data_IF_277297665003
#
_entry.id   IF_277297665003
#
_cell.length_a   1.000
_cell.length_b   1.000
_cell.length_c   1.000
_cell.angle_alpha   90.00
_cell.angle_beta   90.00
_cell.angle_gamma   90.00
#
_symmetry.space_group_name_H-M   'P 1'
#
loop_
_entity.id
_entity.type
_entity.pdbx_description
1 polymer ?
#
# COMPACT_ATOMS: atom_id res chain seq x y z
N UNK A 1 15.35 1.10 -21.88
CA UNK A 1 15.20 0.52 -20.79
C UNK A 1 14.37 0.88 -19.68
N UNK A 2 14.25 0.13 -18.90
CA UNK A 2 12.52 0.25 -17.75
C UNK A 2 13.81 1.68 -16.85
N UNK A 3 12.60 2.74 -16.29
CA UNK A 3 12.83 3.80 -15.26
C UNK A 3 12.46 3.27 -13.83
N UNK A 4 13.19 3.15 -12.86
CA UNK A 4 13.26 2.55 -11.84
C UNK A 4 11.90 1.79 -11.56
N UNK A 5 11.84 0.41 -12.28
CA UNK A 5 10.71 -0.50 -12.18
C UNK A 5 11.05 -0.94 -10.61
N UNK A 6 9.82 -1.02 -10.08
CA UNK A 6 9.58 -1.68 -8.78
C UNK A 6 8.29 -2.56 -8.91
N UNK A 7 6.74 -2.73 -9.26
CA UNK A 7 6.19 -3.53 -9.34
C UNK A 7 6.04 -4.46 -10.43
N UNK A 8 5.62 -5.49 -9.83
CA UNK A 8 5.31 -6.64 -11.03
C UNK A 8 4.37 -7.75 -10.74
N UNK A 9 3.34 -7.62 -11.87
CA UNK A 9 2.34 -8.26 -11.56
C UNK A 9 2.25 -9.69 -12.88
N UNK A 10 1.69 -10.63 -12.61
CA UNK A 10 1.30 -11.65 -14.09
C UNK A 10 -0.11 -11.84 -14.05
N UNK A 11 -0.81 -11.81 -15.04
CA UNK A 11 -1.70 -12.57 -15.16
C UNK A 11 -1.82 -12.51 -16.99
N UNK A 12 -2.79 -13.97 -16.74
CA UNK A 12 -3.46 -14.85 -18.65
C UNK A 12 -2.06 -14.30 -19.23
N UNK A 13 -1.03 -14.86 -19.03
CA UNK A 13 0.33 -14.67 -19.99
C UNK A 13 0.88 -13.43 -20.54
N UNK A 14 0.09 -12.34 -19.79
CA UNK A 14 1.02 -11.23 -19.90
C UNK A 14 1.43 -11.17 -18.46
N UNK A 15 2.57 -10.04 -18.49
CA UNK A 15 3.38 -9.30 -16.98
C UNK A 15 3.24 -8.05 -17.44
N UNK A 16 3.03 -7.43 -16.48
CA UNK A 16 2.48 -5.80 -15.94
C UNK A 16 3.94 -5.20 -15.09
N UNK A 17 4.31 -4.52 -15.50
CA UNK A 17 5.80 -3.74 -15.11
C UNK A 17 5.31 -2.39 -14.60
N UNK A 18 5.36 -2.06 -13.05
CA UNK A 18 5.36 -0.36 -13.19
C UNK A 18 6.91 0.01 -12.88
N UNK A 19 7.01 1.33 -13.71
CA UNK A 19 7.75 2.33 -13.23
C UNK A 19 6.97 3.44 -12.08
N UNK A 20 7.75 4.41 -12.06
CA UNK A 20 7.56 5.64 -10.86
C UNK A 20 6.21 6.04 -11.96
N UNK A 21 6.35 6.20 -13.13
CA UNK A 21 5.29 7.32 -13.79
C UNK A 21 4.58 6.65 -14.98
N UNK A 22 4.76 5.47 -14.99
CA UNK A 22 3.78 4.57 -16.01
C UNK A 22 3.94 2.89 -15.66
N UNK A 23 2.93 2.17 -16.43
CA UNK A 23 2.55 0.87 -16.01
C UNK A 23 2.37 0.51 -17.56
N UNK A 24 3.41 -0.70 -17.75
CA UNK A 24 3.60 -1.08 -18.96
C UNK A 24 3.27 -2.73 -18.94
N UNK A 25 2.57 -3.04 -20.25
CA UNK A 25 2.05 -4.53 -20.27
C UNK A 25 2.90 -5.20 -21.48
N UNK A 26 3.58 -6.34 -21.18
CA UNK A 26 3.95 -7.78 -21.86
C UNK A 26 3.31 -8.70 -22.18
N UNK A 27 2.83 -9.38 -23.64
CA UNK A 27 1.83 -9.55 -23.69
C UNK A 27 2.99 -11.22 -24.08
N UNK A 28 2.19 -12.26 -23.72
CA UNK A 28 2.63 -13.96 -23.77
C UNK A 28 4.05 -13.98 -23.08
N UNK A 29 4.21 -13.14 -22.16
CA UNK A 29 6.23 -13.10 -21.70
C UNK A 29 6.32 -14.09 -21.45
N UNK A 30 5.76 -15.22 -21.35
CA UNK A 30 6.26 -16.73 -20.99
C UNK A 30 6.59 -17.54 -22.55
N UNK A 31 6.29 -17.14 -23.16
CA UNK A 31 6.54 -17.89 -25.11
C UNK A 31 7.34 -17.00 -25.18
N UNK A 32 7.95 -15.55 -24.42
CA UNK A 32 9.02 -14.76 -25.26
C UNK A 32 10.12 -14.41 -24.43
N UNK A 33 10.99 -14.91 -23.57
CA UNK A 33 11.42 -14.79 -22.66
C UNK A 33 12.84 -14.17 -22.92
N UNK A 34 12.99 -14.50 -23.66
CA UNK A 34 14.74 -14.62 -24.80
C UNK A 34 14.49 -13.22 -25.59
N UNK A 35 13.50 -13.00 -26.15
CA UNK A 35 13.06 -12.00 -27.16
C UNK A 35 11.79 -11.59 -27.00
N UNK A 36 11.56 -10.21 -25.26
CA UNK A 36 10.14 -9.63 -25.08
C UNK A 36 9.35 -8.74 -25.84
N UNK A 37 8.17 -9.04 -26.29
CA UNK A 37 7.28 -7.99 -26.94
C UNK A 37 7.75 -6.73 -26.70
N UNK A 38 7.71 -5.56 -27.59
CA UNK A 38 7.41 -4.20 -27.52
C UNK A 38 6.01 -4.15 -26.53
N UNK A 39 6.19 -3.77 -25.30
CA UNK A 39 5.22 -3.18 -24.44
C UNK A 39 4.11 -2.17 -24.66
N UNK A 40 3.27 -2.72 -24.20
CA UNK A 40 1.65 -1.95 -24.53
C UNK A 40 1.85 -0.62 -23.08
N UNK A 41 1.83 0.43 -23.33
CA UNK A 41 1.65 1.44 -22.25
C UNK A 41 -0.09 1.52 -21.91
N UNK A 42 -0.08 1.16 -20.32
CA UNK A 42 -1.29 0.56 -19.85
C UNK A 42 -1.47 2.05 -18.97
N UNK A 43 -1.18 2.91 -18.41
CA UNK A 43 -1.52 4.14 -17.35
C UNK A 43 -0.18 4.88 -17.33
N UNK A 44 -0.23 5.90 -17.19
CA UNK A 44 0.42 7.23 -16.85
C UNK A 44 0.14 7.84 -15.42
N UNK A 45 0.64 7.94 -14.38
CA UNK A 45 0.67 7.74 -13.16
C UNK A 45 1.30 8.83 -12.51
N UNK A 46 1.03 9.84 -11.36
CA UNK A 46 1.89 11.04 -10.86
C UNK A 46 3.39 10.16 -10.72
N UNK A 47 4.24 11.15 -11.38
CA UNK A 47 5.91 10.96 -11.39
C UNK A 47 6.27 11.90 -10.63
N UNK A 48 6.84 11.33 -9.12
CA UNK A 48 7.08 12.41 -8.38
C UNK A 48 8.34 11.00 -7.48
N UNK A 49 9.71 11.30 -7.55
CA UNK A 49 10.95 10.55 -7.08
C UNK A 49 10.52 10.22 -5.42
N UNK A 50 10.02 11.09 -4.49
CA UNK A 50 10.05 10.99 -3.25
C UNK A 50 8.43 9.67 -3.16
N UNK A 51 8.85 8.73 -2.37
CA UNK A 51 7.55 7.69 -2.39
C UNK A 51 7.40 7.44 -3.75
N UNK A 52 7.80 7.17 -4.87
CA UNK A 52 7.69 6.38 -5.78
C UNK A 52 7.97 5.19 -6.23
N UNK A 53 7.68 4.72 -5.39
CA UNK A 53 7.72 2.68 -5.70
C UNK A 53 6.24 2.33 -6.08
N UNK A 54 6.41 1.87 -6.58
CA UNK A 54 4.73 1.08 -7.14
C UNK A 54 4.78 -0.25 -7.30
N UNK A 55 4.08 -0.88 -6.02
CA UNK A 55 3.64 -2.08 -6.16
C UNK A 55 2.50 -2.63 -6.68
N UNK A 56 2.75 -3.40 -7.72
CA UNK A 56 1.32 -3.90 -8.00
C UNK A 56 0.95 -5.51 -7.83
N UNK A 57 -0.48 -5.40 -7.77
CA UNK A 57 -1.24 -6.48 -7.48
C UNK A 57 -2.56 -6.58 -8.70
N UNK A 58 -2.91 -8.06 -8.75
CA UNK A 58 -4.02 -7.97 -9.23
C UNK A 58 -5.27 -8.37 -8.09
N UNK A 59 -6.18 -7.76 -8.09
CA UNK A 59 -7.21 -8.23 -6.69
C UNK A 59 -8.31 -9.40 -7.38
N UNK A 60 -9.47 -9.82 -6.29
CA UNK A 60 -10.27 -10.86 -6.56
C UNK A 60 -10.62 -10.57 -8.24
N UNK A 61 -11.33 -9.01 -7.87
CA UNK A 61 -12.40 -8.33 -9.15
C UNK A 61 -11.67 -8.36 -10.18
N UNK A 62 -10.89 -8.77 -10.74
CA UNK A 62 -9.68 -9.12 -11.97
C UNK A 62 -9.14 -7.56 -12.71
N UNK A 63 -9.45 -6.37 -11.25
CA UNK A 63 -8.85 -4.98 -11.62
C UNK A 63 -7.11 -5.12 -11.21
N UNK A 64 -5.86 -4.62 -11.64
CA UNK A 64 -4.93 -3.96 -11.37
C UNK A 64 -5.12 -2.81 -10.12
N UNK A 65 -4.30 -3.22 -9.08
CA UNK A 65 -4.13 -2.12 -7.75
C UNK A 65 -2.79 -1.34 -8.01
N UNK A 66 -2.56 -0.49 -7.75
CA UNK A 66 -1.25 0.08 -7.31
C UNK A 66 -1.59 1.41 -6.30
N UNK A 67 -0.72 1.63 -5.45
CA UNK A 67 -0.02 2.45 -4.67
C UNK A 67 0.28 3.42 -5.34
N UNK A 68 -0.12 5.06 -5.12
CA UNK A 68 0.20 6.14 -5.57
C UNK A 68 1.26 6.65 -3.85
N UNK A 69 2.27 6.89 -3.47
CA UNK A 69 2.54 7.77 -2.41
C UNK A 69 2.77 8.90 -2.60
N UNK A 70 2.74 9.71 -1.37
CA UNK A 70 2.38 11.37 -1.44
C UNK A 70 4.44 11.62 -1.85
N UNK A 71 3.94 12.78 -2.20
CA UNK A 71 5.39 13.37 -3.07
C UNK A 71 6.48 13.99 -1.80
N UNK A 72 5.76 13.62 -0.76
CA UNK A 72 6.39 14.51 0.15
C UNK A 72 6.81 14.06 1.85
N UNK A 73 7.31 14.52 2.49
CA UNK A 73 6.74 13.93 3.86
C UNK A 73 5.30 14.19 4.60
N UNK A 74 5.18 15.08 4.32
CA UNK A 74 3.77 15.70 4.21
C UNK A 74 3.28 17.26 3.65
N UNK A 75 2.13 16.79 2.61
CA UNK A 75 1.78 17.96 2.13
C UNK A 75 -0.06 17.27 1.58
N UNK A 76 -0.94 18.70 1.26
CA UNK A 76 -1.61 18.32 0.34
C UNK A 76 -1.80 18.24 -0.88
N UNK A 77 -1.67 16.93 -1.61
CA UNK A 77 -1.50 16.80 -3.27
C UNK A 77 -2.87 15.57 -3.49
N UNK A 78 -3.40 15.41 -2.75
CA UNK A 78 -4.57 14.64 -3.06
C UNK A 78 -5.32 14.51 -4.49
N UNK A 79 -5.53 16.01 -4.48
CA UNK A 79 -6.46 15.84 -6.22
C UNK A 79 -5.54 15.91 -7.42
N UNK A 80 -3.86 15.39 -7.23
CA UNK A 80 -3.31 15.52 -8.45
C UNK A 80 -3.05 13.67 -8.22
N UNK A 81 -3.90 13.11 -7.29
CA UNK A 81 -3.90 11.44 -7.37
C UNK A 81 -2.88 11.01 -6.67
N UNK A 82 -2.26 11.79 -5.60
CA UNK A 82 -1.06 11.44 -4.91
C UNK A 82 -1.53 11.18 -3.59
N UNK A 83 -1.16 9.97 -2.35
CA UNK A 83 -1.23 9.62 -0.97
C UNK A 83 -2.59 8.96 -1.25
N UNK A 84 -2.78 7.61 -2.38
CA UNK A 84 -4.22 7.40 -2.79
C UNK A 84 -3.81 5.70 -3.26
N UNK A 85 -4.63 4.75 -3.15
CA UNK A 85 -4.80 3.35 -4.11
C UNK A 85 -6.24 3.25 -4.77
N UNK A 86 -5.12 3.03 -6.06
CA UNK A 86 -5.99 3.25 -7.40
C UNK A 86 -5.98 1.80 -8.06
N UNK A 87 -7.25 1.27 -8.40
CA UNK A 87 -7.41 0.18 -9.16
C UNK A 87 -7.92 0.40 -10.77
N UNK A 88 -7.92 -0.13 -11.54
CA UNK A 88 -7.94 -0.11 -13.05
C UNK A 88 -8.32 -1.73 -13.54
N UNK A 89 -8.89 -1.50 -15.05
CA UNK A 89 -9.38 -2.81 -15.63
C UNK A 89 -7.78 -3.10 -16.21
N UNK A 90 -7.40 -4.42 -16.39
CA UNK A 90 -6.32 -4.70 -16.99
C UNK A 90 -5.70 -4.02 -18.48
N UNK A 91 -6.63 -3.35 -19.08
CA UNK A 91 -6.16 -2.33 -20.28
C UNK A 91 -6.01 -0.86 -20.26
N UNK A 92 -6.10 -0.89 -18.58
CA UNK A 92 -5.64 0.19 -18.18
C UNK A 92 -6.95 1.33 -18.20
N UNK A 93 -8.63 1.15 -18.95
CA UNK A 93 -9.52 1.57 -18.60
C UNK A 93 -10.04 1.65 -17.43
N UNK A 94 -11.38 2.08 -16.97
CA UNK A 94 -12.03 2.46 -16.07
C UNK A 94 -11.18 2.46 -14.40
N UNK A 95 -10.33 3.70 -14.71
CA UNK A 95 -9.39 3.90 -13.62
C UNK A 95 -10.49 4.67 -12.29
N UNK A 96 -10.53 3.87 -11.20
CA UNK A 96 -10.46 4.62 -10.12
C UNK A 96 -9.95 4.45 -8.78
N UNK A 97 -9.74 5.60 -7.70
CA UNK A 97 -9.36 5.53 -6.68
C UNK A 97 -10.28 5.28 -5.71
N UNK A 98 -9.41 4.08 -5.14
CA UNK A 98 -10.25 3.30 -4.31
C UNK A 98 -9.85 3.62 -2.46
N UNK A 99 -9.01 4.16 -2.20
CA UNK A 99 -8.77 4.76 -0.72
C UNK A 99 -7.94 6.31 -0.84
N UNK A 100 -8.44 6.97 -0.43
CA UNK A 100 -7.65 8.00 0.16
C UNK A 100 -6.73 8.48 1.02
N UNK A 101 -5.83 9.62 1.05
CA UNK A 101 -5.25 9.90 2.53
C UNK A 101 -4.00 8.52 2.81
N UNK A 102 -3.48 7.53 2.11
CA UNK A 102 -2.47 6.91 2.40
C UNK A 102 -1.27 7.26 1.96
N UNK A 103 -0.68 7.74 3.37
CA UNK A 103 0.94 8.40 2.80
C UNK A 103 1.48 7.72 1.84
N UNK A 104 2.05 6.50 2.42
CA UNK A 104 2.71 5.79 1.40
C UNK A 104 2.46 4.41 2.49
N UNK A 105 1.59 3.96 1.16
CA UNK A 105 1.44 2.03 0.74
C UNK A 105 2.44 1.43 0.34
N UNK A 106 3.34 0.57 -0.17
CA UNK A 106 4.44 -0.04 -0.52
C UNK A 106 3.92 -1.89 -0.27
N UNK A 107 2.98 -1.98 0.33
CA UNK A 107 2.32 -3.78 0.20
C UNK A 107 0.96 -3.71 0.71
N UNK A 108 0.07 -4.49 -0.29
CA UNK A 108 -1.47 -4.49 0.20
C UNK A 108 -1.21 -6.55 -0.38
N UNK A 109 -2.78 -6.64 0.45
CA UNK A 109 -2.98 -7.53 -0.02
C UNK A 109 -4.53 -7.76 0.46
N UNK A 110 -5.79 -8.47 0.18
CA UNK A 110 -6.50 -9.11 0.46
C UNK A 110 -7.43 -10.23 0.92
N UNK A 111 -8.10 -10.11 2.01
CA UNK A 111 -8.33 -10.90 2.86
C UNK A 111 -8.80 -12.51 2.07
N UNK A 112 -8.38 -13.66 2.48
CA UNK A 112 -8.41 -14.78 1.90
C UNK A 112 -10.26 -14.89 1.92
N UNK A 113 -10.80 -14.61 2.84
CA UNK A 113 -12.38 -15.33 2.91
C UNK A 113 -13.12 -14.05 2.08
N UNK A 114 -12.58 -12.36 3.14
CA UNK A 114 -14.09 -11.59 2.80
C UNK A 114 -13.27 -10.52 1.03
N UNK A 115 -12.30 -11.34 0.59
CA UNK A 115 -11.89 -10.21 -0.53
C UNK A 115 -11.70 -8.64 -0.33
N UNK A 116 -11.52 -8.23 1.04
CA UNK A 116 -11.10 -6.90 1.19
C UNK A 116 -10.23 -6.59 1.12
N UNK A 117 -9.65 -5.55 0.54
CA UNK A 117 -8.10 -4.65 0.56
C UNK A 117 -7.64 -4.58 1.82
N UNK A 118 -6.64 -5.66 2.30
CA UNK A 118 -5.63 -4.63 3.23
C UNK A 118 -4.40 -4.35 2.57
N UNK A 119 -3.42 -3.22 3.44
CA UNK A 119 -2.21 -2.81 3.51
C UNK A 119 -1.79 -1.86 4.61
N UNK A 120 -0.58 -1.89 4.06
CA UNK A 120 0.55 -1.27 5.28
C UNK A 120 0.55 0.33 4.62
N UNK A 121 0.45 1.03 5.66
CA UNK A 121 1.03 2.58 5.83
C UNK A 121 2.42 3.04 6.39
N UNK A 122 3.02 3.90 5.84
CA UNK A 122 4.22 4.51 6.02
C UNK A 122 3.43 5.77 7.09
N UNK A 123 3.66 5.81 8.62
CA UNK A 123 3.20 7.35 9.03
C UNK A 123 4.54 8.63 8.51
N UNK A 124 4.00 9.36 9.09
CA UNK A 124 5.24 10.97 8.27
C UNK A 124 6.29 10.57 9.07
N UNK A 125 7.33 10.76 8.63
CA UNK A 125 8.99 11.66 9.91
C UNK A 125 8.32 13.18 10.18
N UNK A 126 9.40 13.21 11.37
CA UNK A 126 9.42 14.12 12.12
C UNK A 126 8.31 14.83 13.10
N UNK A 127 7.89 14.05 14.01
CA UNK A 127 6.90 14.04 14.99
C UNK A 127 7.48 13.38 16.61
N UNK A 128 8.60 12.96 16.65
CA UNK A 128 9.72 12.36 17.06
C UNK A 128 9.99 11.19 16.85
N UNK A 129 10.30 10.21 18.14
CA UNK A 129 10.61 8.91 18.30
C UNK A 129 9.26 7.91 18.06
N UNK A 130 8.41 8.35 18.99
CA UNK A 130 7.51 7.76 19.44
C UNK A 130 5.88 8.46 18.50
N UNK A 131 6.29 8.69 17.40
CA UNK A 131 4.79 9.28 16.72
C UNK A 131 4.89 9.64 15.29
N UNK A 132 3.86 9.35 14.50
CA UNK A 132 2.89 8.93 14.33
C UNK A 132 3.34 7.01 14.23
N UNK A 133 2.21 6.53 14.70
CA UNK A 133 2.64 5.10 14.29
C UNK A 133 2.07 4.77 12.84
N UNK A 134 2.87 3.66 12.31
CA UNK A 134 2.93 3.33 11.15
C UNK A 134 0.97 2.62 11.24
N UNK A 135 0.50 1.60 9.89
CA UNK A 135 -0.43 1.58 10.20
C UNK A 135 -0.94 -0.11 9.44
N UNK A 136 -1.48 -0.61 9.76
CA UNK A 136 -2.17 -1.72 9.00
C UNK A 136 -4.00 -1.30 8.84
N UNK A 137 -4.30 -1.00 7.76
CA UNK A 137 -5.10 -0.92 7.16
C UNK A 137 -6.15 -1.80 6.31
N UNK A 138 -7.38 -1.61 6.42
CA UNK A 138 -8.53 -2.07 5.51
C UNK A 138 -9.71 -1.44 4.93
N UNK A 139 -9.85 -1.47 3.67
CA UNK A 139 -11.08 -1.17 2.71
C UNK A 139 -12.04 -1.66 3.06
N UNK A 140 -12.90 -0.81 3.90
CA UNK A 140 -14.14 -1.77 3.79
C UNK A 140 -14.98 -1.34 2.55
N UNK A 141 -14.90 -0.12 1.93
CA UNK A 141 -15.51 0.34 0.80
C UNK A 141 -15.23 1.29 0.29
N UNK A 142 -15.09 1.27 -1.45
CA UNK A 142 -14.47 2.36 -2.12
C UNK A 142 -14.59 3.72 -1.81
N UNK A 143 -13.58 4.66 -1.76
CA UNK A 143 -13.24 6.13 -1.48
C UNK A 143 -13.32 6.04 -0.16
N UNK A 144 -12.89 5.78 1.11
CA UNK A 144 -12.64 5.84 2.41
C UNK A 144 -11.42 6.81 2.11
N UNK A 145 -11.10 7.41 3.43
CA UNK A 145 -10.17 8.37 3.99
C UNK A 145 -9.50 8.05 5.28
N UNK A 146 -8.17 7.89 4.71
CA UNK A 146 -7.22 6.90 6.05
C UNK A 146 -6.65 8.19 6.79
N UNK A 147 -6.88 9.55 6.32
CA UNK A 147 -6.17 10.62 7.59
C UNK A 147 -5.50 11.59 6.52
N UNK A 148 -4.30 10.98 6.24
CA UNK A 148 -3.28 11.74 5.43
C UNK A 148 -3.75 13.03 4.60
N UNK A 149 -3.44 14.57 4.37
CA UNK A 149 -2.32 14.49 5.54
C UNK A 149 -2.46 15.38 7.03
N UNK A 150 -3.68 15.32 7.14
CA UNK A 150 -4.37 16.28 8.33
C UNK A 150 -4.50 15.53 9.80
N UNK A 151 -4.43 13.95 9.37
CA UNK A 151 -4.89 12.99 10.64
C UNK A 151 -4.09 11.83 10.63
N UNK A 152 -3.33 11.04 11.82
CA UNK A 152 -2.45 9.92 11.66
C UNK A 152 -3.43 8.81 12.55
N UNK A 153 -3.11 8.22 11.92
CA UNK A 153 -3.72 6.51 13.09
C UNK A 153 -5.03 6.88 13.77
N UNK A 154 -6.23 7.60 12.63
CA UNK A 154 -7.14 7.76 13.15
C UNK A 154 -7.28 8.75 14.47
N UNK A 155 -6.11 9.22 14.90
CA UNK A 155 -6.23 9.81 16.26
C UNK A 155 -5.53 11.31 16.95
N UNK A 156 -4.31 11.30 15.81
CA UNK A 156 -3.20 12.04 15.90
C UNK A 156 -3.48 13.08 14.78
N UNK A 157 -3.87 14.45 15.36
CA UNK A 157 -4.18 15.47 14.38
C UNK A 157 -2.76 16.37 13.46
N UNK A 158 -2.23 16.24 12.91
CA UNK A 158 -1.35 16.79 12.36
C UNK A 158 -0.92 18.16 12.65
N UNK A 159 0.30 18.44 13.54
CA UNK A 159 0.63 19.93 13.87
C UNK A 159 0.50 20.66 12.32
N UNK A 160 0.79 20.79 10.88
CA UNK A 160 0.70 21.69 10.49
C UNK A 160 -0.74 21.86 9.37
N UNK A 161 -1.32 20.63 9.32
CA UNK A 161 -2.34 20.03 8.55
C UNK A 161 -3.35 19.93 8.86
N UNK A 162 -3.40 19.30 10.51
CA UNK A 162 -5.05 18.84 11.22
C UNK A 162 -5.95 20.16 10.68
N UNK A 163 -5.98 21.38 10.54
CA UNK A 163 -6.90 22.14 10.20
C UNK A 163 -7.76 21.50 9.25
N UNK A 164 -7.34 20.65 7.99
CA UNK A 164 -7.70 20.53 6.61
C UNK A 164 -9.14 19.34 7.05
N UNK A 165 -8.82 18.72 8.20
CA UNK A 165 -10.35 17.91 8.17
C UNK A 165 -9.99 17.34 9.76
N UNK A 166 -11.07 16.71 10.06
CA UNK A 166 -10.84 16.14 11.41
C UNK A 166 -10.93 14.40 11.49
N UNK A 167 -10.22 14.24 12.48
CA UNK A 167 -9.60 12.37 12.62
C UNK A 167 -11.30 11.67 12.81
N UNK A 168 -12.00 12.13 13.20
CA UNK A 168 -13.64 11.62 13.31
C UNK A 168 -14.11 10.94 12.27
N UNK A 169 -13.50 11.98 11.00
CA UNK A 169 -14.12 11.98 9.52
C UNK A 169 -13.42 10.44 8.58
N UNK A 170 -12.35 9.96 9.02
CA UNK A 170 -11.28 9.12 8.77
C UNK A 170 -11.24 7.63 8.97
N UNK A 171 -11.11 6.80 8.40
CA UNK A 171 -11.07 5.29 8.41
C UNK A 171 -9.79 5.17 9.72
N UNK A 172 -9.93 4.81 10.88
CA UNK A 172 -9.03 4.67 11.84
C UNK A 172 -8.44 3.19 11.09
N UNK A 173 -7.00 2.91 11.32
CA UNK A 173 -6.10 1.67 11.54
C UNK A 173 -6.86 0.06 12.26
N UNK A 174 -6.96 -1.06 11.29
CA UNK A 174 -7.31 -1.72 12.37
C UNK A 174 -6.30 -2.45 13.47
N UNK A 175 -5.16 -2.19 12.80
CA UNK A 175 -3.73 -2.13 14.07
C UNK A 175 -2.85 -1.20 13.82
N UNK A 176 -2.34 -0.19 14.84
CA UNK A 176 -1.71 1.00 14.84
C UNK A 176 -0.18 0.03 15.16
N UNK A 177 0.86 0.26 13.81
CA UNK A 177 1.88 -0.61 14.40
C UNK A 177 3.22 0.28 14.82
N UNK A 178 4.26 -0.35 15.14
CA UNK A 178 5.26 0.61 15.84
C UNK A 178 5.62 1.84 14.64
N UNK A 179 5.75 3.03 15.94
CA UNK A 179 6.22 3.90 15.29
C UNK A 179 7.59 3.91 14.35
N UNK A 180 7.69 4.59 12.75
CA UNK A 180 9.33 4.26 12.09
C UNK A 180 8.95 2.91 11.54
N UNK A 181 8.47 1.65 11.53
CA UNK A 181 8.77 0.74 11.67
C UNK A 181 8.70 0.29 10.09
N UNK A 182 8.36 1.42 9.59
CA UNK A 182 8.65 0.83 7.75
C UNK A 182 7.57 -0.16 6.83
N UNK A 183 6.54 -0.29 7.60
CA UNK A 183 5.75 -1.57 6.80
C UNK A 183 5.49 -1.86 5.79
N UNK A 184 6.28 -2.55 4.60
CA UNK A 184 6.29 -2.83 3.29
C UNK A 184 5.69 -3.79 2.95
N UNK A 185 6.29 -5.40 3.42
CA UNK A 185 5.25 -6.31 2.53
C UNK A 185 4.24 -6.92 3.47
N UNK A 186 2.97 -7.17 3.24
CA UNK A 186 1.87 -7.96 4.16
C UNK A 186 1.31 -8.77 2.94
N UNK A 187 0.80 -9.88 4.05
CA UNK A 187 0.24 -11.03 3.58
C UNK A 187 -0.16 -11.82 4.65
N UNK A 188 -1.23 -12.35 4.13
CA UNK A 188 -2.37 -13.31 4.65
C UNK A 188 -1.64 -14.50 4.40
N UNK A 189 -1.40 -15.04 5.88
CA UNK A 189 -1.23 -17.14 5.89
C UNK A 189 -2.27 -17.74 5.18
N UNK A 190 -2.30 -18.37 3.98
CA UNK A 190 -3.13 -19.10 3.47
C UNK A 190 -2.44 -21.16 3.44
N UNK A 191 -1.03 -20.93 3.86
CA UNK A 191 -0.55 -22.37 3.89
C UNK A 191 -1.14 -23.35 4.35
N UNK A 192 -0.54 -24.03 4.70
CA UNK A 192 -0.56 -25.51 5.44
C UNK A 192 0.52 -25.72 6.20
N UNK A 193 1.57 -25.40 5.79
CA UNK A 193 2.92 -25.77 6.57
C UNK A 193 3.36 -25.05 7.92
N UNK A 194 2.90 -23.43 8.64
CA UNK A 194 2.35 -23.48 9.56
C UNK A 194 1.38 -23.91 10.31
N UNK A 195 1.98 -23.97 11.62
CA UNK A 195 0.31 -24.73 12.12
C UNK A 195 -1.07 -23.85 12.33
N UNK A 196 -2.05 -24.59 12.53
CA UNK A 196 -3.21 -23.87 11.87
C UNK A 196 -3.69 -22.69 12.38
N UNK A 197 -3.30 -21.98 13.56
CA UNK A 197 -3.66 -20.77 14.41
C UNK A 197 -3.08 -19.62 13.44
N UNK A 198 -1.88 -19.82 12.69
CA UNK A 198 -1.48 -18.98 11.67
C UNK A 198 -2.32 -18.43 10.55
N UNK A 199 -3.25 -19.05 10.03
CA UNK A 199 -3.82 -19.36 9.03
C UNK A 199 -5.06 -18.13 8.75
N UNK A 200 -5.01 -17.87 7.82
CA UNK A 200 -6.06 -16.49 7.48
C UNK A 200 -5.08 -14.82 8.77
N UNK A 201 -4.04 -15.12 9.37
CA UNK A 201 -3.72 -14.15 10.31
C UNK A 201 -2.71 -13.27 9.33
N UNK A 202 -2.27 -11.89 9.52
CA UNK A 202 -1.26 -11.19 8.69
C UNK A 202 -0.21 -10.79 9.09
N UNK A 203 0.84 -11.55 8.15
CA UNK A 203 2.50 -11.04 7.95
C UNK A 203 2.86 -9.66 7.73
N UNK A 204 3.48 -9.19 8.23
CA UNK A 204 4.04 -7.98 8.00
C UNK A 204 5.74 -8.01 8.04
N UNK A 205 6.57 -7.35 6.79
CA UNK A 205 7.65 -7.71 7.08
C UNK A 205 7.87 -5.86 7.02
N UNK A 206 8.90 -5.57 8.22
CA UNK A 206 8.77 -3.98 9.05
C UNK A 206 10.47 -4.18 8.56
N UNK A 207 10.72 -2.87 7.07
CA UNK A 207 12.40 -2.78 7.03
C UNK A 207 12.83 -2.14 8.21
N UNK A 208 12.36 -1.44 8.92
CA UNK A 208 13.09 -0.99 10.05
C UNK A 208 13.28 0.78 9.64
N UNK A 209 13.09 0.84 11.24
CA UNK A 209 13.32 2.77 11.18
C UNK A 209 15.20 3.64 10.65
N UNK A 210 15.13 4.93 10.00
CA UNK A 210 16.06 5.09 9.47
C UNK A 210 16.11 6.39 10.32
N UNK A 211 15.00 7.51 11.04
CA UNK A 211 14.93 8.63 11.65
C UNK A 211 14.73 8.57 12.88
N UNK A 212 15.14 7.73 13.74
CA UNK A 212 14.96 7.60 14.87
C UNK A 212 16.29 7.58 16.38
N UNK A 213 16.28 7.62 16.90
CA UNK A 213 17.31 7.53 18.41
C UNK A 213 17.70 6.32 18.22
N UNK A 214 16.40 5.57 18.50
CA UNK A 214 16.45 3.66 19.10
C UNK A 214 15.90 3.14 17.92
N UNK A 215 16.81 2.44 17.37
CA UNK A 215 16.47 1.32 16.10
C UNK A 215 15.15 0.39 16.53
N UNK A 216 13.93 0.43 15.30
CA UNK A 216 12.77 -0.27 15.77
C UNK A 216 12.53 -0.81 14.08
N UNK A 217 11.64 -2.22 14.32
CA UNK A 217 11.29 -2.84 12.96
C UNK A 217 12.32 -3.77 12.47
N UNK A 218 13.12 -4.36 11.11
CA UNK A 218 13.66 -4.97 10.94
C UNK A 218 13.76 -6.34 11.11
N UNK A 219 12.18 -6.74 10.92
CA UNK A 219 11.75 -8.27 11.40
C UNK A 219 10.01 -8.04 10.78
N UNK A 220 9.69 -9.37 10.83
CA UNK A 220 8.51 -9.93 10.67
C UNK A 220 7.88 -9.88 11.68
N UNK A 221 6.57 -9.43 11.32
CA UNK A 221 5.82 -9.29 12.72
C UNK A 221 4.30 -10.26 12.35
N UNK A 222 3.29 -10.46 13.38
CA UNK A 222 2.22 -11.34 12.59
C UNK A 222 1.19 -10.00 13.67
N UNK A 223 0.26 -10.26 12.84
CA UNK A 223 -0.96 -9.49 13.51
C UNK A 223 -2.09 -10.52 13.44
N UNK A 224 -2.67 -10.77 14.98
CA UNK A 224 -3.48 -11.81 14.79
C UNK A 224 -4.80 -11.49 14.84
N UNK A 225 -5.72 -12.15 14.18
CA UNK A 225 -7.12 -11.32 14.01
C UNK A 225 -8.34 -12.07 14.52
N UNK A 226 -9.71 -11.35 14.98
CA UNK A 226 -10.69 -12.16 15.18
C UNK A 226 -11.37 -11.54 14.29
N UNK A 227 -12.21 -12.28 13.28
CA UNK A 227 -12.67 -11.90 12.05
C UNK A 227 -11.74 -10.72 11.57
N UNK A 228 -12.40 -9.30 11.57
CA UNK A 228 -11.72 -8.31 10.81
C UNK A 228 -10.71 -7.18 11.83
N UNK A 229 -11.09 -7.71 13.13
CA UNK A 229 -10.34 -6.90 14.47
C UNK A 229 -9.14 -7.79 14.30
N UNK A 230 -8.08 -6.72 14.79
CA UNK A 230 -6.81 -7.14 15.64
C UNK A 230 -6.75 -7.10 17.17
N UNK A 231 -6.60 -8.81 17.35
CA UNK A 231 -6.42 -9.08 18.85
C UNK A 231 -5.19 -8.84 19.47
N UNK A 232 -4.21 -9.09 18.79
CA UNK A 232 -2.51 -8.80 19.21
C UNK A 232 -1.74 -8.48 18.04
N UNK A 233 0.01 -7.79 18.52
CA UNK A 233 0.80 -7.53 17.39
C UNK A 233 1.55 -7.37 18.15
#
# INVERSE_FOLDING_TARGET
>A
GLEMPNGVAVRKGSLYVAEMAKIWRYDDIEAHLDSPPKPALIAELPAERHHGWRYLAFGPDDKLYVGIGAPCNVCDRDKEGFATVMRMNPDGSGREIVARGVRNTVGFTWHPVTHELWFTDNGRDMLGDNAPPCELNRLSRVGEHFGFPFCHAGTIADPDFGKLGRCEDTTPPVQALGPHVAPLGVRFYTGKQFPAEYRDQVFIAEHGSWNRSERIGYRITLVKLDGNRAVSY
#
